data_IF_968036928603
#
_entry.id   IF_968036928603
#
_cell.length_a   1.000
_cell.length_b   1.000
_cell.length_c   1.000
_cell.angle_alpha   90.00
_cell.angle_beta   90.00
_cell.angle_gamma   90.00
#
_symmetry.space_group_name_H-M   'P 1'
#
loop_
_entity.id
_entity.type
_entity.pdbx_description
1 polymer ?
#
# COMPACT_ATOMS: atom_id res chain seq x y z
N UNK A 1 -14.43 -1.89 4.76
CA UNK A 1 -14.00 -1.16 4.43
C UNK A 1 -12.19 -1.37 3.81
N UNK A 2 -11.73 -1.70 2.94
CA UNK A 2 -10.81 -2.64 2.52
C UNK A 2 -9.34 -1.24 2.90
N UNK A 3 -8.77 -1.69 3.65
CA UNK A 3 -7.52 -1.46 4.31
C UNK A 3 -6.43 -1.76 3.14
N UNK A 4 -6.20 -1.09 2.01
CA UNK A 4 -5.07 -1.35 0.46
C UNK A 4 -4.66 0.08 0.79
N UNK A 5 -4.11 0.57 1.94
CA UNK A 5 -3.63 2.19 2.21
C UNK A 5 -2.78 2.70 0.90
N UNK A 6 -2.88 3.76 0.25
CA UNK A 6 -2.08 3.95 -0.60
C UNK A 6 -0.69 4.87 -0.40
N UNK A 7 0.26 4.81 0.03
CA UNK A 7 1.09 5.58 0.37
C UNK A 7 1.58 6.59 -0.14
N UNK A 8 1.87 6.57 -1.62
CA UNK A 8 2.30 8.15 -2.36
C UNK A 8 1.25 8.48 -2.45
N UNK A 9 -0.10 8.21 -3.34
CA UNK A 9 -1.07 8.72 -3.31
C UNK A 9 -2.08 9.88 -2.61
N UNK A 10 -1.86 9.46 -1.13
CA UNK A 10 -1.89 10.23 -0.04
C UNK A 10 -1.23 11.64 0.17
N UNK A 11 0.52 10.93 0.48
CA UNK A 11 1.33 12.05 0.67
C UNK A 11 1.20 13.07 -0.50
N UNK A 12 1.23 12.90 -1.33
CA UNK A 12 0.97 13.59 -2.58
C UNK A 12 -0.16 14.74 -2.98
N UNK A 13 -1.20 13.62 -2.83
CA UNK A 13 -2.46 14.21 -3.17
C UNK A 13 -2.90 15.29 -1.67
N UNK A 14 -2.38 15.35 -0.17
CA UNK A 14 -2.44 16.60 0.42
C UNK A 14 -1.26 17.54 0.14
N UNK A 15 -0.42 17.32 -0.49
CA UNK A 15 0.47 18.48 -0.82
C UNK A 15 -0.14 18.68 -1.86
N UNK A 16 -0.24 18.37 -2.78
CA UNK A 16 -1.31 19.21 -3.65
C UNK A 16 -2.33 20.12 -3.27
N UNK A 17 -3.14 19.12 -2.51
CA UNK A 17 -4.53 20.10 -2.02
C UNK A 17 -3.90 20.94 -0.90
N UNK A 18 -2.77 21.02 -0.17
CA UNK A 18 -2.78 22.07 1.04
C UNK A 18 -1.77 23.25 -0.07
N UNK A 19 -1.01 22.84 -1.06
CA UNK A 19 -0.06 23.83 -2.02
C UNK A 19 -0.98 25.11 -2.74
N UNK A 20 -1.92 24.10 -3.28
CA UNK A 20 -3.31 24.48 -4.53
C UNK A 20 -3.90 25.67 -3.44
N UNK A 21 -4.24 25.79 -2.19
CA UNK A 21 -4.99 26.59 -1.07
C UNK A 21 -3.87 27.75 -0.97
N UNK A 22 -2.71 27.09 -0.69
CA UNK A 22 -2.03 28.23 0.29
C UNK A 22 -0.80 28.90 -1.00
N UNK A 23 -0.69 28.33 -2.13
CA UNK A 23 0.29 29.33 -3.01
C UNK A 23 -0.41 29.36 -4.57
N UNK A 24 -2.07 28.88 -4.17
CA UNK A 24 -2.35 29.17 -6.12
C UNK A 24 -2.10 27.81 -7.10
N UNK A 25 -2.70 27.84 -7.64
CA UNK A 25 -3.49 27.03 -8.79
C UNK A 25 -1.71 26.77 -9.65
N UNK A 26 -1.30 27.98 -10.37
CA UNK A 26 0.17 27.37 -10.65
C UNK A 26 1.31 27.22 -9.94
N UNK A 27 1.29 27.16 -9.00
CA UNK A 27 2.57 26.73 -7.77
C UNK A 27 2.25 25.24 -8.25
N UNK A 28 1.73 24.51 -8.55
CA UNK A 28 1.21 23.05 -8.86
C UNK A 28 1.94 22.92 -10.39
N UNK A 29 3.07 22.17 -10.02
CA UNK A 29 3.39 21.84 -11.46
C UNK A 29 2.97 20.06 -11.89
N UNK A 30 1.92 20.12 -12.35
CA UNK A 30 0.63 19.11 -12.91
C UNK A 30 1.47 18.63 -13.83
N UNK A 31 2.00 18.85 -14.85
CA UNK A 31 3.25 18.07 -15.69
C UNK A 31 4.17 17.02 -14.82
N UNK A 32 4.91 17.58 -13.89
CA UNK A 32 5.73 16.98 -13.14
C UNK A 32 4.81 15.30 -12.20
N UNK A 33 3.63 15.90 -11.94
CA UNK A 33 3.00 15.41 -11.12
C UNK A 33 1.97 13.88 -11.68
N UNK A 34 2.26 13.96 -13.11
CA UNK A 34 1.36 13.63 -13.71
C UNK A 34 2.87 12.13 -14.33
N UNK A 35 3.82 12.95 -14.87
CA UNK A 35 4.75 12.19 -14.93
C UNK A 35 5.71 11.37 -14.37
N UNK A 36 5.82 11.76 -12.75
CA UNK A 36 6.45 11.51 -11.55
C UNK A 36 5.85 10.92 -10.95
N UNK A 37 4.35 10.68 -10.52
CA UNK A 37 3.53 9.91 -10.21
C UNK A 37 2.47 9.27 -10.58
N UNK A 38 1.53 10.02 -11.40
CA UNK A 38 0.61 9.04 -11.83
C UNK A 38 1.10 7.70 -12.50
N UNK A 39 2.03 8.37 -13.44
CA UNK A 39 2.41 7.36 -14.71
C UNK A 39 2.77 5.99 -13.87
N UNK A 40 3.98 6.66 -13.22
CA UNK A 40 4.48 5.34 -12.29
C UNK A 40 3.56 4.28 -11.67
N UNK A 41 2.82 4.97 -10.36
CA UNK A 41 1.72 4.33 -10.07
C UNK A 41 0.62 4.01 -10.71
N UNK A 42 0.36 4.03 -12.06
CA UNK A 42 -0.50 3.52 -12.99
C UNK A 42 -0.21 2.24 -13.13
N UNK A 43 1.43 2.48 -13.58
CA UNK A 43 2.11 1.49 -14.27
C UNK A 43 2.67 -0.10 -13.35
N UNK A 44 3.01 0.75 -12.33
CA UNK A 44 3.59 -0.18 -10.94
C UNK A 44 2.90 -1.44 -10.79
N UNK A 45 1.44 -1.96 -11.06
CA UNK A 45 0.86 -2.98 -10.57
C UNK A 45 0.86 -4.12 -11.83
N UNK A 46 0.80 -2.79 -13.44
CA UNK A 46 1.04 -3.88 -14.09
C UNK A 46 2.13 -4.65 -14.56
N UNK A 47 3.50 -3.95 -14.43
CA UNK A 47 4.49 -4.16 -14.31
C UNK A 47 5.00 -5.37 -13.54
N UNK A 48 4.48 -5.41 -12.33
CA UNK A 48 4.82 -6.51 -10.87
C UNK A 48 4.03 -7.36 -11.25
N UNK A 49 3.17 -7.33 -11.83
CA UNK A 49 1.95 -8.34 -12.26
C UNK A 49 2.26 -8.99 -13.63
N UNK A 50 2.80 -8.67 -14.55
CA UNK A 50 3.27 -9.40 -15.70
C UNK A 50 4.75 -9.93 -15.43
N UNK A 51 5.53 -9.54 -14.33
CA UNK A 51 7.01 -10.10 -13.86
C UNK A 51 6.20 -11.32 -13.14
N UNK A 52 5.67 -10.65 -12.33
CA UNK A 52 4.98 -12.09 -11.16
C UNK A 52 4.39 -13.27 -12.26
N UNK A 53 3.76 -12.88 -13.04
CA UNK A 53 3.16 -14.17 -14.13
C UNK A 53 3.83 -14.98 -14.75
N UNK A 54 5.57 -14.35 -15.35
CA UNK A 54 6.03 -14.86 -16.01
C UNK A 54 6.76 -15.50 -15.31
N UNK A 55 7.08 -14.60 -13.76
CA UNK A 55 8.18 -15.66 -12.77
C UNK A 55 6.97 -16.80 -11.98
N UNK A 56 5.69 -16.39 -12.09
CA UNK A 56 4.84 -17.87 -11.38
C UNK A 56 4.88 -19.20 -12.68
N UNK A 57 4.66 -18.56 -14.13
CA UNK A 57 4.58 -19.65 -15.06
C UNK A 57 5.93 -20.19 -14.98
N UNK A 58 7.36 -20.15 -15.24
CA UNK A 58 8.37 -20.40 -15.51
C UNK A 58 8.62 -21.12 -13.62
N UNK A 59 8.44 -20.56 -12.61
CA UNK A 59 8.70 -22.03 -11.70
C UNK A 59 8.02 -22.69 -11.67
N UNK A 60 6.25 -23.01 -12.23
CA UNK A 60 5.52 -24.38 -11.87
C UNK A 60 5.77 -24.97 -13.26
N UNK A 61 6.55 -24.36 -14.12
CA UNK A 61 6.35 -25.49 -15.52
C UNK A 61 7.79 -26.02 -15.14
N UNK A 62 8.85 -25.49 -14.62
CA UNK A 62 10.32 -26.59 -14.77
C UNK A 62 10.51 -26.91 -12.95
N UNK A 63 10.21 -25.91 -12.11
CA UNK A 63 10.37 -26.79 -10.26
C UNK A 63 9.31 -27.65 -9.74
N UNK A 64 7.86 -27.65 -10.02
CA UNK A 64 6.97 -27.72 -9.22
C UNK A 64 6.24 -29.06 -10.57
N UNK A 65 6.87 -29.61 -11.18
CA UNK A 65 6.63 -30.67 -12.13
C UNK A 65 6.35 -31.77 -11.14
N UNK A 66 5.15 -32.10 -10.64
CA UNK A 66 4.77 -33.37 -10.02
C UNK A 66 5.48 -33.67 -8.90
N UNK A 67 6.25 -32.28 -8.29
CA UNK A 67 6.55 -32.58 -6.91
C UNK A 67 5.64 -31.76 -5.80
N UNK A 68 5.39 -32.16 -4.49
CA UNK A 68 4.71 -31.36 -3.68
C UNK A 68 5.57 -30.27 -2.99
N UNK A 69 4.89 -29.28 -2.70
CA UNK A 69 6.00 -27.55 -2.43
C UNK A 69 6.74 -27.89 -0.83
N UNK A 70 7.87 -27.89 -1.72
CA UNK A 70 8.81 -28.17 -0.48
C UNK A 70 9.11 -27.45 -0.10
N UNK A 71 9.96 -27.92 1.48
CA UNK A 71 10.49 -27.06 2.37
C UNK A 71 11.09 -25.72 1.69
N UNK A 72 12.28 -25.98 0.98
CA UNK A 72 12.64 -24.71 -0.08
C UNK A 72 11.80 -23.47 -0.23
N UNK A 73 10.50 -23.61 -0.87
CA UNK A 73 9.18 -23.09 -1.23
C UNK A 73 8.86 -22.14 0.18
N UNK A 74 8.45 -22.74 1.55
CA UNK A 74 8.70 -22.17 2.20
C UNK A 74 9.70 -21.12 2.76
N UNK A 75 10.84 -21.55 2.95
CA UNK A 75 12.08 -21.27 3.22
C UNK A 75 12.09 -19.57 2.55
N UNK A 76 11.90 -19.89 1.00
CA UNK A 76 12.03 -18.89 0.24
C UNK A 76 11.13 -17.95 0.56
N UNK A 77 10.05 -18.38 0.69
CA UNK A 77 8.31 -17.28 0.95
C UNK A 77 8.98 -16.34 2.02
N UNK A 78 9.42 -17.41 3.17
CA UNK A 78 9.89 -16.34 4.46
C UNK A 78 11.35 -15.04 3.71
N UNK A 79 12.38 -15.64 3.08
CA UNK A 79 12.82 -14.39 2.81
C UNK A 79 12.44 -13.34 1.82
N UNK A 80 11.70 -14.29 0.54
CA UNK A 80 11.40 -13.03 -0.19
C UNK A 80 9.98 -11.53 0.46
N UNK A 81 9.68 -12.24 1.80
CA UNK A 81 8.87 -11.58 2.28
C UNK A 81 8.92 -10.61 3.37
N UNK A 82 11.13 -11.08 4.13
CA UNK A 82 11.62 -9.74 4.62
C UNK A 82 11.91 -9.12 3.51
N UNK A 83 12.33 -9.51 2.39
CA UNK A 83 12.51 -8.32 1.31
C UNK A 83 11.55 -7.70 0.83
N UNK A 84 10.21 -8.01 0.87
CA UNK A 84 8.79 -7.16 0.55
C UNK A 84 8.96 -6.24 2.03
N UNK A 85 9.17 -6.70 2.97
CA UNK A 85 9.19 -5.78 4.12
C UNK A 85 10.36 -4.93 3.78
N UNK A 86 11.48 -5.35 4.10
CA UNK A 86 12.91 -4.28 3.49
C UNK A 86 12.20 -3.02 2.50
N UNK A 87 11.80 -3.84 0.99
CA UNK A 87 11.69 -2.89 0.47
C UNK A 87 10.43 -1.79 0.10
N UNK A 88 9.47 -2.24 1.46
CA UNK A 88 8.26 -1.57 1.51
C UNK A 88 8.91 -0.15 2.99
N UNK A 89 9.55 -0.67 3.82
CA UNK A 89 9.77 0.13 4.84
C UNK A 89 10.96 1.22 4.09
N UNK A 90 12.15 0.86 3.34
CA UNK A 90 12.74 2.11 2.48
C UNK A 90 12.28 3.01 1.79
N UNK A 91 10.71 2.21 1.03
CA UNK A 91 10.09 3.15 0.02
C UNK A 91 9.13 4.08 0.90
N UNK A 92 8.39 3.78 1.96
CA UNK A 92 7.42 4.47 2.67
C UNK A 92 8.50 5.34 3.59
N UNK A 93 9.16 4.85 3.97
CA UNK A 93 10.32 6.02 5.09
C UNK A 93 10.46 7.19 4.17
N UNK A 94 11.02 6.94 3.11
CA UNK A 94 11.19 8.18 2.37
C UNK A 94 10.33 9.22 2.15
N UNK A 95 9.01 9.06 1.81
CA UNK A 95 8.14 9.82 1.80
C UNK A 95 7.70 10.45 3.06
N UNK A 96 7.78 9.60 3.93
CA UNK A 96 7.36 10.63 5.98
C UNK A 96 9.07 11.84 6.32
N UNK A 97 9.88 10.88 5.96
CA UNK A 97 10.94 11.83 5.86
C UNK A 97 10.99 12.95 5.17
N UNK A 98 10.84 12.79 4.19
CA UNK A 98 10.99 13.85 3.29
C UNK A 98 9.42 15.33 3.55
N UNK A 99 8.32 14.86 3.84
CA UNK A 99 7.72 15.75 4.63
C UNK A 99 8.34 16.20 5.86
N UNK A 100 8.41 15.57 6.58
CA UNK A 100 8.78 16.25 7.89
C UNK A 100 10.50 16.96 8.08
N UNK A 101 11.24 16.68 6.70
CA UNK A 101 12.98 17.11 6.81
C UNK A 101 11.91 18.77 5.11
N UNK A 102 10.74 18.56 4.69
CA UNK A 102 10.27 19.89 4.24
C UNK A 102 9.97 20.63 5.21
N UNK A 103 9.19 20.28 6.12
CA UNK A 103 8.55 20.83 7.09
C UNK A 103 9.90 21.84 8.02
N UNK A 104 10.99 20.98 8.39
CA UNK A 104 11.78 21.59 8.67
C UNK A 104 12.70 22.73 8.13
N UNK A 105 12.73 22.49 6.95
CA UNK A 105 13.50 23.49 6.14
C UNK A 105 12.41 24.79 5.96
N UNK A 106 10.84 24.23 5.32
CA UNK A 106 10.33 25.64 5.78
C UNK A 106 9.94 26.61 6.35
N UNK A 107 10.62 25.60 7.97
CA UNK A 107 10.77 26.41 9.14
C UNK A 107 12.07 27.28 9.41
N UNK A 108 12.36 27.07 8.70
CA UNK A 108 14.33 27.61 8.86
C UNK A 108 15.13 27.08 9.58
N UNK A 109 14.60 25.97 10.20
CA UNK A 109 15.94 24.72 11.25
C UNK A 109 16.28 24.51 10.36
N UNK A 110 16.48 24.04 9.16
CA UNK A 110 17.42 23.46 8.16
C UNK A 110 17.82 24.17 6.90
N UNK A 111 18.64 23.79 6.45
CA UNK A 111 18.99 25.01 4.91
C UNK A 111 18.23 24.05 4.00
N UNK A 112 17.98 24.69 2.78
CA UNK A 112 17.37 24.22 1.47
C UNK A 112 18.13 23.16 0.81
N UNK A 113 17.77 22.13 0.55
CA UNK A 113 18.81 20.84 -0.06
C UNK A 113 19.47 19.93 0.99
N UNK A 114 18.93 20.50 2.32
CA UNK A 114 19.79 19.28 2.79
C UNK A 114 19.31 18.12 2.97
N UNK A 115 19.81 16.96 2.73
CA UNK A 115 19.14 15.39 3.47
C UNK A 115 18.74 15.30 5.20
N UNK A 116 17.46 14.86 4.84
CA UNK A 116 17.46 14.21 6.31
C UNK A 116 18.07 13.81 7.48
N UNK A 117 17.97 14.29 8.35
CA UNK A 117 18.89 14.08 9.98
C UNK A 117 18.38 12.81 10.02
N UNK A 118 19.54 12.44 10.79
CA UNK A 118 19.64 10.57 11.35
C UNK A 118 18.31 10.79 11.79
N UNK A 119 17.82 11.50 12.97
CA UNK A 119 17.20 11.01 13.85
C UNK A 119 15.62 11.16 13.42
N UNK A 120 15.56 11.91 12.31
CA UNK A 120 13.79 11.86 11.63
C UNK A 120 13.99 10.20 10.56
N UNK A 121 14.59 10.24 10.05
CA UNK A 121 14.98 8.71 9.74
C UNK A 121 14.65 7.45 10.35
N UNK A 122 15.36 7.73 11.73
CA UNK A 122 14.69 7.00 12.82
C UNK A 122 13.85 6.38 13.22
N UNK A 123 13.02 7.96 13.14
CA UNK A 123 11.73 7.79 13.91
C UNK A 123 10.63 7.82 12.96
N UNK A 124 10.94 7.90 11.56
CA UNK A 124 10.13 7.69 10.15
C UNK A 124 9.93 6.07 10.40
N UNK A 125 11.32 5.49 10.54
CA UNK A 125 11.23 3.59 10.65
C UNK A 125 10.48 3.47 11.63
N UNK A 126 10.83 3.57 13.09
CA UNK A 126 10.08 3.45 14.24
C UNK A 126 8.58 3.56 14.32
N UNK A 127 8.15 4.72 13.55
CA UNK A 127 6.87 5.14 13.34
C UNK A 127 5.98 3.54 12.53
N UNK A 128 6.99 3.66 11.20
CA UNK A 128 6.54 2.66 10.09
C UNK A 128 6.38 1.48 10.98
N UNK A 129 7.60 1.20 11.27
CA UNK A 129 7.63 -0.39 12.06
C UNK A 129 6.39 -0.81 12.94
N UNK A 130 6.18 0.53 14.25
CA UNK A 130 5.50 0.44 15.32
C UNK A 130 3.88 0.49 14.50
N UNK A 131 3.49 0.79 13.46
CA UNK A 131 2.33 0.66 12.94
C UNK A 131 1.63 -0.28 12.13
N UNK A 132 2.72 -0.87 11.81
CA UNK A 132 2.79 -2.12 10.96
C UNK A 132 2.54 -3.49 11.93
N UNK A 133 3.27 -2.98 12.90
CA UNK A 133 2.62 -4.27 14.19
C UNK A 133 1.73 -3.92 14.56
N UNK A 134 1.31 -2.94 15.15
CA UNK A 134 -0.25 -2.50 16.05
C UNK A 134 -1.09 -2.73 14.48
N UNK A 135 -1.36 -2.51 13.54
CA UNK A 135 -2.28 -2.60 12.35
C UNK A 135 -2.15 -3.79 11.32
N UNK A 136 -1.21 -4.03 11.16
CA UNK A 136 -0.92 -4.84 9.75
C UNK A 136 -1.86 -5.90 9.86
N UNK A 137 -2.12 -7.00 10.66
CA UNK A 137 -3.10 -7.99 10.90
C UNK A 137 -4.31 -8.16 9.79
N UNK A 138 -4.52 -7.20 10.25
CA UNK A 138 -6.19 -7.04 9.00
C UNK A 138 -6.17 -6.73 7.64
N UNK A 139 -4.73 -6.23 7.36
CA UNK A 139 -4.27 -5.67 5.85
C UNK A 139 -3.98 -6.98 5.21
N UNK A 140 -2.99 -7.73 6.05
CA UNK A 140 -2.38 -9.20 5.56
C UNK A 140 -3.98 -10.21 5.38
N UNK A 141 -4.68 -10.28 6.26
CA UNK A 141 -6.06 -11.03 6.17
C UNK A 141 -6.86 -10.55 4.68
N UNK A 142 -7.36 -9.07 4.59
CA UNK A 142 -7.78 -9.30 3.45
C UNK A 142 -6.75 -9.27 1.97
N UNK A 143 -5.67 -8.70 2.07
CA UNK A 143 -4.82 -9.27 0.97
C UNK A 143 -4.47 -10.66 0.60
N UNK A 144 -4.20 -11.82 1.95
CA UNK A 144 -4.00 -12.50 1.33
C UNK A 144 -5.06 -13.64 1.51
N UNK A 145 -6.46 -14.02 1.29
CA UNK A 145 -7.39 -14.42 0.86
C UNK A 145 -8.11 -13.68 -0.05
N UNK A 146 -8.04 -12.12 -0.52
CA UNK A 146 -8.98 -11.49 -1.43
C UNK A 146 -9.05 -11.83 -2.57
N UNK A 147 -7.77 -11.98 -3.04
CA UNK A 147 -7.16 -11.51 -4.46
C UNK A 147 -6.84 -13.14 -5.62
N UNK A 148 -6.33 -14.23 -4.55
CA UNK A 148 -6.11 -15.46 -5.20
C UNK A 148 -6.26 -16.23 -3.83
N UNK A 149 -6.25 -17.52 -4.32
CA UNK A 149 -5.59 -18.72 -3.41
C UNK A 149 -3.61 -18.75 -3.57
N UNK A 150 -3.27 -18.50 -2.46
CA UNK A 150 -1.63 -18.26 -2.89
C UNK A 150 -1.26 -19.57 -1.80
N UNK A 151 -0.39 -20.23 -2.90
CA UNK A 151 0.87 -21.45 -2.70
C UNK A 151 2.09 -21.07 -2.23
N UNK A 152 2.64 -22.08 -1.70
CA UNK A 152 4.20 -21.52 -1.52
C UNK A 152 5.24 -20.92 -3.16
N UNK A 153 4.98 -21.97 -4.03
CA UNK A 153 5.85 -21.50 -4.92
C UNK A 153 5.05 -19.73 -5.94
N UNK A 154 4.04 -19.83 -5.61
CA UNK A 154 3.27 -18.59 -5.86
C UNK A 154 3.35 -17.44 -5.01
N UNK A 155 3.22 -17.39 -3.63
CA UNK A 155 3.95 -16.66 -3.01
C UNK A 155 5.31 -16.50 -3.08
N UNK A 156 6.07 -17.03 -3.59
CA UNK A 156 7.55 -16.70 -3.40
C UNK A 156 7.52 -15.77 -4.98
N UNK A 157 6.61 -16.36 -5.96
CA UNK A 157 7.44 -15.60 -6.92
C UNK A 157 6.78 -13.86 -7.01
N UNK A 158 5.42 -13.60 -6.52
CA UNK A 158 4.60 -12.64 -6.39
C UNK A 158 4.82 -11.83 -5.00
N UNK A 159 5.95 -12.33 -4.27
CA UNK A 159 6.65 -11.29 -2.89
C UNK A 159 7.80 -10.85 -3.94
N UNK A 160 8.68 -11.67 -4.53
CA UNK A 160 10.28 -11.72 -5.31
C UNK A 160 10.17 -10.64 -6.10
N UNK A 161 8.92 -10.86 -7.56
CA UNK A 161 8.62 -9.80 -7.98
C UNK A 161 8.24 -8.11 -7.74
N UNK A 162 7.49 -8.32 -6.13
CA UNK A 162 6.95 -7.34 -5.92
C UNK A 162 8.11 -6.58 -5.31
N UNK A 163 9.11 -6.89 -4.97
CA UNK A 163 10.28 -6.37 -3.71
C UNK A 163 11.26 -5.72 -4.76
N UNK A 164 11.70 -6.34 -5.75
CA UNK A 164 12.19 -6.05 -6.66
C UNK A 164 11.69 -5.03 -7.82
N UNK A 165 10.16 -4.62 -8.42
CA UNK A 165 9.87 -3.40 -8.54
C UNK A 165 10.15 -2.59 -7.03
N UNK A 166 9.64 -2.95 -6.49
CA UNK A 166 9.81 -1.54 -5.22
C UNK A 166 11.24 -0.82 -5.23
N UNK A 167 12.24 -2.30 -4.92
CA UNK A 167 13.78 -1.89 -4.76
C UNK A 167 14.56 -1.08 -6.28
N UNK A 168 14.15 -1.29 -7.08
CA UNK A 168 14.41 -0.96 -8.72
C UNK A 168 13.70 0.49 -8.78
N UNK A 169 12.06 0.82 -8.22
CA UNK A 169 11.48 1.96 -8.47
C UNK A 169 12.54 2.71 -7.36
N UNK A 170 12.38 2.68 -5.79
CA UNK A 170 13.32 3.26 -5.02
C UNK A 170 14.81 3.67 -5.49
N UNK A 171 15.77 3.11 -6.12
CA UNK A 171 16.69 3.40 -6.74
C UNK A 171 16.33 4.65 -7.94
N UNK A 172 15.39 4.55 -8.61
CA UNK A 172 15.54 5.59 -9.98
C UNK A 172 14.60 6.25 -9.07
N UNK A 173 14.20 6.94 -8.28
CA UNK A 173 13.72 7.86 -7.54
C UNK A 173 12.42 7.83 -7.86
N UNK A 174 11.29 7.07 -8.02
CA UNK A 174 10.03 6.37 -8.38
C UNK A 174 9.19 6.50 -6.92
N UNK A 175 8.59 6.96 -6.62
CA UNK A 175 7.24 7.56 -5.20
C UNK A 175 6.30 6.33 -5.74
N UNK A 176 7.01 5.29 -5.93
CA UNK A 176 5.43 3.94 -6.08
C UNK A 176 4.96 3.54 -5.07
N UNK A 177 3.54 2.83 -4.74
CA UNK A 177 2.72 2.44 -4.00
C UNK A 177 2.63 0.95 -3.80
N UNK A 178 3.61 0.55 -2.65
CA UNK A 178 3.98 -0.46 -2.42
C UNK A 178 2.75 -1.55 -2.30
N UNK A 179 1.40 -1.07 -1.87
CA UNK A 179 -0.27 -1.61 -2.24
C UNK A 179 -0.17 -2.16 -3.95
N UNK A 180 0.06 -1.22 -4.47
CA UNK A 180 -0.23 -1.31 -5.93
C UNK A 180 0.74 -2.56 -6.39
N UNK A 181 1.68 -2.26 -6.07
CA UNK A 181 2.97 -3.67 -6.57
C UNK A 181 2.75 -4.96 -6.25
N UNK A 182 2.25 -5.03 -5.03
CA UNK A 182 1.95 -6.04 -3.72
C UNK A 182 0.81 -6.79 -4.77
N UNK A 183 -0.46 -5.72 -4.89
CA UNK A 183 -1.91 -6.88 -5.52
C UNK A 183 -1.61 -6.62 -6.44
N UNK A 184 -0.60 -6.16 -7.80
CA UNK A 184 -0.14 -6.15 -8.98
C UNK A 184 0.11 -7.47 -9.31
N UNK A 185 1.38 -7.92 -8.06
CA UNK A 185 2.09 -9.12 -8.62
C UNK A 185 1.48 -10.41 -7.46
N UNK A 186 0.44 -10.24 -6.84
CA UNK A 186 -0.41 -11.45 -6.53
C UNK A 186 -1.69 -11.53 -7.38
N UNK A 187 -1.98 -10.69 -8.12
CA UNK A 187 -3.19 -11.14 -9.23
C UNK A 187 -2.37 -11.59 -10.29
N UNK A 188 -0.81 -11.41 -10.69
CA UNK A 188 -0.54 -11.74 -11.88
C UNK A 188 0.18 -12.92 -11.54
N UNK A 189 0.56 -13.55 -10.18
CA UNK A 189 0.84 -14.88 -9.60
C UNK A 189 -0.31 -15.39 -9.62
N UNK A 190 -1.53 -14.91 -9.79
CA UNK A 190 -2.34 -16.39 -10.07
C UNK A 190 -2.64 -16.59 -11.58
N UNK A 191 -2.57 -15.23 -12.52
CA UNK A 191 -2.60 -15.48 -13.81
C UNK A 191 -1.49 -15.86 -14.20
N UNK A 192 -0.48 -16.43 -13.81
CA UNK A 192 0.72 -17.28 -14.11
C UNK A 192 0.00 -18.55 -13.48
N UNK A 193 -0.80 -18.95 -12.87
CA UNK A 193 -0.83 -20.50 -12.70
C UNK A 193 -2.23 -20.43 -13.15
N UNK A 194 -2.47 -21.74 -13.84
CA UNK A 194 -3.55 -22.24 -14.98
C UNK A 194 -4.40 -22.63 -13.96
N UNK A 195 -4.92 -22.90 -12.77
CA UNK A 195 -5.70 -23.15 -11.71
C UNK A 195 -6.15 -22.50 -10.88
N UNK A 196 -5.38 -21.62 -10.33
CA UNK A 196 -5.46 -20.92 -9.63
C UNK A 196 -6.71 -19.86 -10.00
N UNK A 197 -7.99 -19.35 -8.99
CA UNK A 197 -8.93 -18.55 -9.17
C UNK A 197 -8.40 -16.83 -8.86
N UNK A 198 -9.11 -16.37 -9.91
CA UNK A 198 -8.60 -15.07 -9.40
C UNK A 198 -9.97 -13.82 -9.42
N UNK A 199 -10.00 -13.72 -8.08
CA UNK A 199 -10.86 -12.37 -8.20
C UNK A 199 -11.50 -11.48 -9.07
N UNK A 200 -11.46 -11.48 -9.88
CA UNK A 200 -11.61 -10.17 -10.12
C UNK A 200 -12.07 -8.93 -9.98
N UNK A 201 -13.54 -9.12 -9.51
CA UNK A 201 -14.59 -8.33 -8.69
C UNK A 201 -13.72 -7.85 -7.46
N UNK A 202 -12.91 -8.20 -7.12
CA UNK A 202 -12.02 -7.29 -5.99
C UNK A 202 -10.97 -6.10 -6.35
N UNK A 203 -10.23 -6.95 -7.47
CA UNK A 203 -9.38 -6.33 -8.11
C UNK A 203 -10.00 -5.06 -8.33
N UNK A 204 -10.88 -5.18 -9.39
CA UNK A 204 -11.63 -3.91 -9.67
C UNK A 204 -12.09 -2.63 -8.77
N UNK A 205 -12.48 -3.43 -7.28
CA UNK A 205 -12.96 -2.67 -6.50
C UNK A 205 -11.12 -1.54 -5.80
N UNK A 206 -10.36 -2.67 -5.87
CA UNK A 206 -9.35 -2.03 -5.34
C UNK A 206 -9.12 -0.39 -7.06
N UNK A 207 -8.66 -1.16 -7.64
CA UNK A 207 -8.56 0.12 -9.17
C UNK A 207 -9.28 1.44 -8.39
N UNK A 208 -10.89 1.28 -8.33
CA UNK A 208 -11.81 2.54 -8.22
C UNK A 208 -11.30 3.08 -6.66
N UNK A 209 -10.95 2.59 -5.69
CA UNK A 209 -10.44 3.08 -4.32
C UNK A 209 -9.04 3.65 -4.55
N UNK A 210 -8.38 3.43 -5.15
CA UNK A 210 -6.98 3.52 -6.01
C UNK A 210 -7.29 4.85 -6.49
N UNK A 211 -8.04 5.12 -7.52
CA UNK A 211 -8.17 6.52 -8.13
C UNK A 211 -9.76 7.40 -7.72
N UNK A 212 -9.57 7.04 -6.41
CA UNK A 212 -10.41 7.92 -5.42
C UNK A 212 -9.71 8.85 -4.60
N UNK A 213 -8.42 7.78 -4.13
CA UNK A 213 -7.73 8.31 -3.02
C UNK A 213 -6.61 9.46 -3.07
N UNK A 214 -6.18 9.95 -4.78
CA UNK A 214 -5.86 11.11 -4.63
C UNK A 214 -6.57 12.48 -4.37
N UNK A 215 -7.88 12.29 -5.18
CA UNK A 215 -8.38 13.36 -4.87
C UNK A 215 -9.14 13.29 -3.33
N UNK A 216 -9.31 12.48 -2.84
CA UNK A 216 -9.61 12.90 -1.10
C UNK A 216 -8.69 13.27 -0.84
N UNK A 217 -7.70 12.89 -0.55
CA UNK A 217 -6.61 13.40 0.14
C UNK A 217 -6.15 14.80 -0.41
N UNK A 218 -6.20 15.13 -1.66
CA UNK A 218 -6.22 16.65 -1.97
C UNK A 218 -7.31 17.85 -1.27
N UNK A 219 -8.59 16.65 -1.22
CA UNK A 219 -9.79 17.59 -0.87
C UNK A 219 -9.10 18.03 0.89
N UNK A 220 -8.88 16.76 1.57
CA UNK A 220 -8.06 16.95 3.07
C UNK A 220 -7.29 17.42 2.96
N UNK A 221 -6.09 17.81 1.96
CA UNK A 221 -4.52 18.58 2.25
C UNK A 221 -5.39 20.27 2.30
N UNK A 222 -6.36 20.68 1.11
CA UNK A 222 -6.93 21.59 1.14
C UNK A 222 -7.56 22.21 2.01
N UNK A 223 -8.84 21.39 2.77
CA UNK A 223 -8.96 22.05 3.60
C UNK A 223 -8.10 21.89 5.00
N UNK A 224 -7.45 21.00 5.50
CA UNK A 224 -6.40 21.15 6.26
C UNK A 224 -4.88 22.63 6.21
N UNK A 225 -4.73 22.45 4.96
CA UNK A 225 -4.10 24.14 4.29
C UNK A 225 -4.80 25.50 5.06
N UNK A 226 -6.02 25.45 4.32
CA UNK A 226 -7.39 26.23 4.90
C UNK A 226 -7.48 26.59 6.21
N UNK A 227 -7.67 25.66 7.12
CA UNK A 227 -7.52 25.48 8.34
C UNK A 227 -5.79 26.15 8.72
N UNK A 228 -4.67 25.49 8.64
CA UNK A 228 -3.92 26.22 8.91
C UNK A 228 -3.40 27.78 8.69
N UNK A 229 -4.25 28.40 7.54
CA UNK A 229 -3.60 29.97 7.22
C UNK A 229 -4.17 30.31 8.45
N UNK A 230 -4.91 29.85 9.22
CA UNK A 230 -5.39 30.59 10.21
C UNK A 230 -4.71 31.00 11.23
N UNK A 231 -2.96 30.60 10.98
CA UNK A 231 -2.00 31.26 12.42
C UNK A 231 -2.14 29.75 13.21
N UNK A 232 -1.36 29.67 14.34
CA UNK A 232 -0.70 28.74 14.95
C UNK A 232 -1.60 27.71 15.44
N UNK A 233 -2.81 29.02 16.21
CA UNK A 233 -4.21 28.11 16.45
C UNK A 233 -4.52 27.14 15.29
N UNK A 234 -4.78 27.69 14.41
CA UNK A 234 -5.01 26.78 12.89
C UNK A 234 -4.11 25.76 12.65
N UNK A 235 -3.33 25.25 12.99
CA UNK A 235 -2.37 24.32 12.79
C UNK A 235 -2.44 23.50 14.00
N UNK A 236 -2.31 24.05 14.95
CA UNK A 236 -2.62 23.31 16.48
C UNK A 236 -4.25 22.75 15.97
N UNK A 237 -5.05 23.02 15.76
CA UNK A 237 -6.83 22.50 15.74
C UNK A 237 -6.45 21.31 14.51
N UNK A 238 -5.60 21.55 13.37
CA UNK A 238 -5.56 20.21 12.35
C UNK A 238 -4.86 18.98 13.25
N UNK A 239 -3.71 19.21 13.68
CA UNK A 239 -2.90 18.37 14.42
C UNK A 239 -3.79 17.63 15.36
N UNK A 240 -4.80 18.03 16.47
CA UNK A 240 -5.51 17.87 17.15
C UNK A 240 -6.49 17.12 16.81
N UNK A 241 -7.45 17.54 15.62
CA UNK A 241 -8.28 16.89 14.93
C UNK A 241 -7.78 15.72 14.00
N UNK A 242 -6.41 16.00 13.69
CA UNK A 242 -5.69 14.37 12.95
C UNK A 242 -5.92 13.06 13.93
N UNK A 243 -5.29 13.43 15.17
CA UNK A 243 -4.71 12.81 16.63
C UNK A 243 -6.46 12.22 16.75
N UNK A 244 -7.42 13.17 16.61
CA UNK A 244 -8.87 12.72 17.00
C UNK A 244 -9.24 11.80 16.20
N UNK A 245 -9.34 12.00 14.84
CA UNK A 245 -9.56 11.04 13.86
C UNK A 245 -8.71 10.15 13.74
N UNK A 246 -7.65 9.94 14.01
CA UNK A 246 -6.39 8.62 14.03
C UNK A 246 -7.29 7.70 15.04
N UNK A 247 -7.04 8.09 16.49
CA UNK A 247 -7.58 8.03 17.51
C UNK A 247 -8.52 6.72 17.51
N UNK A 248 -9.82 7.78 16.57
CA UNK A 248 -11.43 7.24 16.28
C UNK A 248 -11.35 6.10 15.80
N UNK A 249 -10.66 6.19 14.99
CA UNK A 249 -10.37 4.79 13.72
C UNK A 249 -9.60 3.48 14.33
N UNK A 250 -8.81 3.80 14.85
CA UNK A 250 -7.89 2.85 15.57
C UNK A 250 -8.89 2.38 17.01
N UNK A 251 -9.63 3.23 17.48
CA UNK A 251 -10.46 2.53 18.63
C UNK A 251 -11.81 1.41 17.92
N UNK A 252 -11.98 2.11 17.04
CA UNK A 252 -13.27 1.31 15.97
C UNK A 252 -12.65 -0.09 15.53
N UNK A 253 -11.51 0.00 14.84
CA UNK A 253 -10.39 -1.20 14.44
C UNK A 253 -11.20 -2.16 15.30
N UNK A 254 -10.36 -1.43 16.70
CA UNK A 254 -10.66 -2.77 17.79
C UNK A 254 -12.06 -3.72 17.86
N UNK A 255 -12.79 -3.04 17.63
CA UNK A 255 -14.21 -3.94 17.69
C UNK A 255 -14.27 -4.95 17.04
N UNK A 256 -13.55 -5.08 16.01
CA UNK A 256 -13.39 -6.44 15.07
C UNK A 256 -11.55 -6.96 14.72
N UNK A 257 -11.16 -7.76 15.85
CA UNK A 257 -10.26 -7.94 15.94
C UNK A 257 -9.96 -9.10 15.61
N UNK A 258 -8.92 -8.45 13.91
CA UNK A 258 -8.19 -9.41 13.23
C UNK A 258 -6.90 -10.26 13.96
N UNK A 259 -7.18 -11.31 14.65
CA UNK A 259 -5.32 -12.19 14.87
C UNK A 259 -5.19 -13.15 14.64
N UNK A 260 -4.10 -13.51 15.12
CA UNK A 260 -3.52 -14.94 14.15
C UNK A 260 -4.37 -16.24 13.84
N UNK A 261 -4.78 -15.92 15.22
CA UNK A 261 -6.50 -17.58 14.90
C UNK A 261 -7.55 -16.96 13.10
N UNK A 262 -7.60 -16.10 13.22
CA UNK A 262 -8.24 -15.44 11.86
C UNK A 262 -7.98 -16.20 10.70
N UNK A 263 -6.93 -16.68 10.54
CA UNK A 263 -6.57 -16.87 9.45
C UNK A 263 -6.93 -18.62 9.28
N UNK A 264 -7.23 -19.44 10.59
CA UNK A 264 -6.93 -20.62 10.55
C UNK A 264 -8.57 -21.35 10.63
N UNK A 265 -9.16 -20.11 10.57
CA UNK A 265 -10.72 -20.52 10.66
C UNK A 265 -11.39 -20.49 8.63
N UNK A 266 -12.01 -21.17 8.43
CA UNK A 266 -12.56 -20.92 7.31
C UNK A 266 -13.79 -20.41 7.22
N UNK A 267 -14.11 -19.00 6.24
CA UNK A 267 -15.14 -18.48 6.29
C UNK A 267 -16.58 -20.03 6.04
N UNK A 268 -17.43 -19.29 6.50
CA UNK A 268 -18.70 -20.16 6.38
C UNK A 268 -19.04 -20.01 4.89
N UNK A 269 -19.28 -21.33 4.24
CA UNK A 269 -19.63 -21.20 3.07
C UNK A 269 -21.18 -20.58 3.31
N UNK A 270 -21.22 -19.32 2.08
CA UNK A 270 -22.66 -19.17 2.14
C UNK A 270 -23.83 -19.88 1.14
N UNK A 271 -24.73 -19.34 2.67
CA UNK A 271 -25.71 -21.11 2.31
C UNK A 271 -26.03 -20.68 0.35
N UNK A 272 -26.20 -22.21 0.38
CA UNK A 272 -26.51 -21.96 -0.89
C UNK A 272 -28.18 -22.09 -0.77
N UNK A 273 -29.05 -21.14 -1.32
CA UNK A 273 -30.21 -20.80 -1.24
C UNK A 273 -30.53 -22.46 -2.20
N UNK A 274 -31.15 -23.51 -1.88
CA UNK A 274 -31.38 -24.11 -2.87
C UNK A 274 -32.79 -23.55 -3.68
N UNK A 275 -32.66 -23.46 -5.32
CA UNK A 275 -34.31 -23.51 -6.32
C UNK A 275 -34.82 -24.31 -5.84
N UNK A 276 -35.77 -24.17 -5.12
CA UNK A 276 -36.98 -25.35 -5.46
C UNK A 276 -37.39 -25.56 -4.18
N UNK A 277 -38.56 -24.80 -3.32
CA UNK A 277 -39.69 -25.17 -2.74
C UNK A 277 -41.07 -24.39 -2.57
N UNK A 278 -41.50 -24.03 -3.72
CA UNK A 278 -42.56 -23.26 -4.19
C UNK A 278 -43.03 -23.94 -4.46
N UNK A 279 -43.53 -25.16 -4.44
CA UNK A 279 -45.14 -25.88 -5.20
C UNK A 279 -45.47 -26.81 -3.71
N UNK A 280 -46.28 -26.66 -3.07
CA UNK A 280 -47.39 -27.19 -2.41
C UNK A 280 -48.49 -26.78 -1.51
#
# INVERSE_FOLDING_TARGET
>A
MDDTKIGPAIVFGGLIGATWISAGAGSVHFGKIVEKVLIPAAASPVIAGLVAMAATYLVYRFLVRGRPATRGFKVGQIVSASLVSLAHGTNDAQKTMGVITLTLVTAGSLPAGSSPPVWVIISAACALALGTYLGGWRITHTLGKGLTDIEGPQGFAAQTSSALVILVSSRLGFPLSTTHVCSGGIVGSGVGRRDAPVRWRMAGRMVVAWLFTLPAAAIVGAISGKVASLGSAGTVAVGVVGIGVGLGIYLLSRRHPVTAHSFQVPEPTPAVTEPGRLAA
#
